data_IF_514181032860
#
_entry.id   IF_514181032860
#
_cell.length_a   1.000
_cell.length_b   1.000
_cell.length_c   1.000
_cell.angle_alpha   90.00
_cell.angle_beta   90.00
_cell.angle_gamma   90.00
#
_symmetry.space_group_name_H-M   'P 1'
#
loop_
_entity.id
_entity.type
_entity.pdbx_description
1 polymer ?
#
# COMPACT_ATOMS: atom_id res chain seq x y z
N UNK A 1 9.77 21.30 69.02
CA UNK A 1 9.77 19.52 69.01
C UNK A 1 9.14 19.62 67.26
N UNK A 2 10.73 19.19 66.38
CA UNK A 2 11.07 17.67 65.86
C UNK A 2 9.58 17.61 64.80
N UNK A 3 9.82 17.33 63.32
CA UNK A 3 10.61 17.33 62.50
C UNK A 3 10.22 17.42 61.38
N UNK A 4 11.19 18.16 60.69
CA UNK A 4 10.91 18.35 58.83
C UNK A 4 11.61 16.67 58.37
N UNK A 5 10.83 16.59 56.92
CA UNK A 5 12.10 15.33 56.25
C UNK A 5 11.52 15.82 55.08
N UNK A 6 12.61 15.99 54.60
CA UNK A 6 12.79 16.32 53.39
C UNK A 6 13.37 14.92 52.25
N UNK A 7 12.87 14.88 51.24
CA UNK A 7 13.59 14.09 50.18
C UNK A 7 13.81 12.67 49.95
N UNK A 8 14.05 11.90 49.03
CA UNK A 8 14.39 12.22 47.49
C UNK A 8 14.24 12.07 45.48
N UNK A 9 14.27 13.06 45.30
CA UNK A 9 14.28 12.50 43.50
C UNK A 9 14.79 11.55 43.16
N UNK A 10 14.22 10.61 42.37
CA UNK A 10 15.03 9.69 41.50
C UNK A 10 15.08 10.19 40.16
N UNK A 11 15.90 10.72 39.84
CA UNK A 11 17.17 9.47 38.81
C UNK A 11 16.52 9.34 37.08
N UNK A 12 17.08 10.51 36.49
CA UNK A 12 16.28 9.65 35.23
C UNK A 12 17.05 8.54 34.73
N UNK A 13 16.99 8.21 34.05
CA UNK A 13 17.57 6.81 33.06
C UNK A 13 16.69 7.16 31.52
N UNK A 14 18.09 7.70 30.65
CA UNK A 14 18.10 7.69 29.37
C UNK A 14 17.20 6.57 28.34
N UNK A 15 16.76 7.62 27.47
CA UNK A 15 16.43 7.27 25.81
C UNK A 15 17.52 6.23 25.47
N UNK A 16 16.85 4.95 25.25
CA UNK A 16 17.38 3.70 24.25
C UNK A 16 16.71 3.63 23.01
N UNK A 17 18.14 4.62 22.23
CA UNK A 17 18.28 4.92 20.68
C UNK A 17 18.99 3.18 20.14
N UNK A 18 17.98 2.14 20.42
CA UNK A 18 18.86 1.28 19.65
C UNK A 18 18.00 0.66 18.41
N UNK A 19 18.48 1.81 17.00
CA UNK A 19 18.84 1.77 15.87
C UNK A 19 19.32 0.43 15.33
N UNK A 20 18.80 -0.96 14.63
CA UNK A 20 19.75 -1.74 14.63
C UNK A 20 20.68 -1.41 13.28
N UNK A 21 21.98 -1.24 13.04
CA UNK A 21 22.82 -0.84 12.33
C UNK A 21 22.61 -2.25 11.16
N UNK A 22 22.38 -1.71 9.91
CA UNK A 22 22.39 -2.40 8.68
C UNK A 22 23.98 -2.62 7.92
N UNK A 23 23.95 -4.08 8.59
CA UNK A 23 25.00 -4.51 7.99
C UNK A 23 25.17 -4.83 6.66
N UNK A 24 26.16 -4.47 5.77
CA UNK A 24 26.82 -4.72 4.03
C UNK A 24 26.08 -5.52 4.10
N UNK A 25 25.49 -5.68 3.36
CA UNK A 25 24.89 -7.48 2.31
C UNK A 25 26.27 -7.44 1.51
N UNK A 26 27.03 -8.80 1.42
CA UNK A 26 27.42 -9.10 0.13
C UNK A 26 26.71 -9.26 -0.97
N UNK A 27 27.75 -8.83 -2.06
CA UNK A 27 26.75 -9.52 -3.40
C UNK A 27 26.70 -10.22 -3.81
N UNK A 28 25.06 -10.98 -4.61
CA UNK A 28 24.50 -12.50 -4.95
C UNK A 28 26.32 -12.77 -6.10
N UNK A 29 26.38 -14.15 -6.20
CA UNK A 29 27.38 -14.92 -6.77
C UNK A 29 27.37 -14.98 -8.52
N UNK A 30 26.97 -14.07 -9.46
CA UNK A 30 26.58 -14.16 -10.89
C UNK A 30 27.46 -13.92 -11.34
N UNK A 31 28.68 -13.64 -10.96
CA UNK A 31 30.07 -12.96 -11.58
C UNK A 31 30.78 -13.73 -11.46
N UNK A 32 31.24 -15.23 -11.29
CA UNK A 32 32.17 -16.30 -11.15
C UNK A 32 32.16 -17.28 -12.35
N UNK A 33 31.41 -17.74 -13.31
CA UNK A 33 31.45 -18.57 -14.36
C UNK A 33 31.20 -17.74 -15.96
N UNK A 34 32.68 -16.92 -16.10
CA UNK A 34 32.93 -16.84 -17.94
C UNK A 34 34.59 -17.44 -17.78
N UNK A 35 34.50 -18.31 -18.31
CA UNK A 35 35.94 -18.44 -18.39
C UNK A 35 35.80 -20.64 -18.51
N UNK A 36 36.20 -20.67 -20.25
CA UNK A 36 36.90 -21.71 -20.71
C UNK A 36 36.10 -22.54 -21.64
N UNK A 37 35.60 -22.21 -22.72
CA UNK A 37 35.27 -22.67 -24.08
C UNK A 37 36.54 -22.43 -25.43
N UNK A 38 37.89 -23.67 -25.02
CA UNK A 38 39.14 -23.74 -25.67
C UNK A 38 39.40 -24.94 -25.57
N UNK A 39 39.50 -25.33 -26.51
CA UNK A 39 40.75 -26.82 -26.66
C UNK A 39 40.96 -27.73 -26.04
N UNK A 40 40.22 -29.19 -27.32
CA UNK A 40 41.09 -30.46 -27.41
C UNK A 40 40.08 -31.11 -27.67
N UNK A 41 40.41 -31.29 -29.27
CA UNK A 41 40.92 -32.09 -30.27
C UNK A 41 42.36 -33.40 -29.36
N UNK A 42 41.66 -34.52 -30.11
CA UNK A 42 42.57 -35.77 -29.99
C UNK A 42 42.00 -36.74 -29.68
N UNK A 43 41.31 -37.68 -30.63
CA UNK A 43 40.75 -38.67 -30.64
C UNK A 43 41.85 -39.81 -31.61
N UNK A 44 42.37 -40.70 -31.21
CA UNK A 44 43.76 -41.32 -31.88
C UNK A 44 42.85 -42.29 -33.03
N UNK A 45 43.61 -42.29 -34.18
CA UNK A 45 43.69 -43.24 -34.75
C UNK A 45 44.19 -44.89 -34.51
N UNK A 46 43.57 -45.68 -34.63
CA UNK A 46 44.13 -47.26 -35.03
C UNK A 46 42.76 -48.21 -35.09
N UNK A 47 42.99 -48.81 -36.47
CA UNK A 47 42.63 -49.95 -36.68
C UNK A 47 42.13 -50.10 -38.26
N UNK A 48 43.47 -49.90 -38.89
CA UNK A 48 43.31 -50.55 -40.30
C UNK A 48 42.48 -52.46 -40.23
N UNK A 49 42.11 -52.46 -41.38
CA UNK A 49 41.33 -53.78 -41.83
C UNK A 49 39.69 -53.84 -41.89
N UNK A 50 39.27 -53.81 -42.85
CA UNK A 50 37.84 -54.39 -43.19
C UNK A 50 37.41 -53.53 -44.47
N UNK A 51 38.05 -53.90 -45.88
CA UNK A 51 37.40 -55.24 -46.40
C UNK A 51 36.17 -54.41 -47.09
N UNK A 52 36.78 -54.04 -48.55
CA UNK A 52 35.93 -53.89 -49.91
C UNK A 52 34.51 -55.19 -49.93
N UNK A 53 33.68 -54.40 -50.16
CA UNK A 53 32.34 -54.88 -51.03
C UNK A 53 31.27 -54.46 -50.36
N UNK A 54 30.47 -53.76 -51.48
CA UNK A 54 29.35 -53.75 -51.43
C UNK A 54 29.05 -52.00 -51.69
N UNK A 55 29.29 -51.32 -52.77
CA UNK A 55 29.34 -49.99 -53.09
C UNK A 55 27.88 -49.87 -54.24
N UNK A 56 26.83 -50.47 -53.37
CA UNK A 56 25.95 -50.39 -54.17
C UNK A 56 25.56 -48.62 -54.94
N UNK A 57 25.07 -48.48 -56.18
CA UNK A 57 24.94 -46.85 -56.34
C UNK A 57 23.73 -46.68 -56.13
N UNK A 58 22.65 -47.50 -55.52
CA UNK A 58 21.26 -47.29 -55.35
C UNK A 58 21.50 -46.38 -53.82
N UNK A 59 22.14 -46.40 -53.74
CA UNK A 59 22.69 -44.95 -52.04
C UNK A 59 22.95 -43.92 -52.50
N UNK A 60 23.41 -43.82 -53.70
CA UNK A 60 23.76 -42.00 -54.49
C UNK A 60 22.27 -41.62 -54.64
N UNK A 61 21.08 -42.61 -55.08
CA UNK A 61 19.65 -41.98 -55.41
C UNK A 61 18.89 -41.93 -54.40
N UNK A 62 18.94 -42.50 -53.21
CA UNK A 62 17.96 -42.22 -51.95
C UNK A 62 18.44 -41.16 -51.58
N UNK A 63 19.68 -40.44 -51.31
CA UNK A 63 19.79 -39.72 -50.76
C UNK A 63 19.59 -38.07 -51.13
N UNK A 64 19.04 -38.01 -52.46
CA UNK A 64 18.83 -36.40 -52.91
C UNK A 64 17.46 -36.31 -52.49
N UNK A 65 16.31 -37.50 -52.75
CA UNK A 65 15.04 -37.52 -52.49
C UNK A 65 14.95 -37.14 -50.49
N UNK A 66 15.33 -37.02 -50.36
CA UNK A 66 15.50 -37.19 -48.80
C UNK A 66 15.55 -35.62 -48.65
N UNK A 67 16.48 -35.06 -49.20
CA UNK A 67 16.84 -33.43 -48.70
C UNK A 67 15.40 -33.15 -48.90
N UNK A 68 14.56 -33.35 -50.45
CA UNK A 68 13.83 -32.14 -50.98
C UNK A 68 12.15 -32.69 -49.73
N UNK A 69 12.27 -33.79 -49.38
CA UNK A 69 10.99 -34.01 -47.94
C UNK A 69 11.39 -33.36 -47.02
N UNK A 70 12.60 -33.31 -46.57
CA UNK A 70 12.83 -32.60 -45.22
C UNK A 70 12.87 -31.03 -45.16
N UNK A 71 13.08 -30.60 -46.62
CA UNK A 71 13.03 -28.81 -46.12
C UNK A 71 11.58 -28.67 -46.29
N UNK A 72 10.55 -29.01 -46.77
CA UNK A 72 9.18 -29.25 -46.83
C UNK A 72 8.95 -29.31 -45.70
N UNK A 73 8.95 -30.01 -44.77
CA UNK A 73 8.71 -30.25 -43.12
C UNK A 73 9.32 -29.46 -42.49
N UNK A 74 9.79 -28.62 -42.33
CA UNK A 74 10.96 -27.86 -41.61
C UNK A 74 9.93 -26.19 -41.69
N UNK A 75 10.01 -26.07 -42.85
CA UNK A 75 8.85 -24.78 -43.52
C UNK A 75 7.49 -24.86 -43.19
N UNK A 76 6.99 -26.11 -42.66
CA UNK A 76 5.48 -26.10 -42.24
C UNK A 76 5.46 -26.13 -40.89
N UNK A 77 6.51 -26.57 -40.03
CA UNK A 77 6.62 -26.67 -38.36
C UNK A 77 7.04 -25.04 -38.05
N UNK A 78 7.94 -24.32 -38.82
CA UNK A 78 7.95 -22.88 -39.07
C UNK A 78 7.12 -21.70 -39.39
N UNK A 79 6.02 -22.19 -40.13
CA UNK A 79 5.12 -21.24 -40.23
C UNK A 79 4.09 -21.44 -39.23
N UNK A 80 3.54 -22.73 -38.73
CA UNK A 80 2.49 -22.80 -37.53
C UNK A 80 3.37 -22.44 -36.28
N UNK A 81 4.73 -22.00 -36.17
CA UNK A 81 5.40 -21.73 -34.95
C UNK A 81 5.16 -19.95 -34.95
N UNK A 82 5.16 -19.67 -36.07
CA UNK A 82 5.12 -18.17 -36.36
C UNK A 82 3.11 -17.78 -36.39
N UNK A 83 2.81 -18.70 -36.41
CA UNK A 83 1.16 -18.38 -36.34
C UNK A 83 0.86 -17.96 -35.21
N UNK A 84 1.59 -19.28 -34.66
CA UNK A 84 1.30 -19.36 -32.65
C UNK A 84 1.40 -18.13 -31.89
N UNK A 85 2.98 -17.39 -32.44
CA UNK A 85 3.38 -16.49 -31.80
C UNK A 85 2.81 -15.13 -32.45
N UNK A 86 2.17 -14.95 -33.45
CA UNK A 86 1.19 -13.99 -33.72
C UNK A 86 0.05 -13.79 -33.05
N UNK A 87 -0.99 -15.09 -32.72
CA UNK A 87 -2.43 -15.45 -32.02
C UNK A 87 -1.59 -14.74 -30.83
N UNK A 88 -0.51 -15.42 -30.29
CA UNK A 88 -0.45 -14.98 -28.42
C UNK A 88 0.32 -13.30 -28.26
N UNK A 89 0.92 -12.69 -29.23
CA UNK A 89 1.04 -11.21 -29.22
C UNK A 89 0.15 -10.71 -29.07
N UNK A 90 -1.23 -11.19 -30.32
CA UNK A 90 -2.51 -10.42 -30.52
C UNK A 90 -3.35 -10.76 -28.97
N UNK A 91 -3.25 -11.92 -28.64
CA UNK A 91 -3.94 -11.98 -26.88
C UNK A 91 -3.34 -11.42 -26.11
N UNK A 92 -1.88 -11.00 -26.06
CA UNK A 92 -1.47 -10.23 -24.90
C UNK A 92 -2.09 -9.30 -24.81
N UNK A 93 -1.95 -8.49 -26.28
CA UNK A 93 -2.12 -7.46 -26.43
C UNK A 93 -3.61 -6.91 -26.23
N UNK A 94 -4.79 -7.55 -26.64
CA UNK A 94 -6.05 -7.13 -26.18
C UNK A 94 -6.18 -7.44 -24.58
N UNK A 95 -5.43 -7.98 -23.64
CA UNK A 95 -5.24 -8.30 -22.27
C UNK A 95 -5.01 -7.23 -22.35
N UNK A 96 -3.97 -6.30 -22.50
CA UNK A 96 -2.92 -5.21 -21.90
C UNK A 96 -4.08 -4.00 -21.89
N UNK A 97 -4.79 -4.18 -23.23
CA UNK A 97 -5.93 -2.82 -23.69
C UNK A 97 -7.09 -2.68 -22.54
N UNK A 98 -7.35 -4.44 -22.12
CA UNK A 98 -8.86 -4.05 -21.21
C UNK A 98 -7.92 -4.17 -19.43
N UNK A 99 -7.08 -4.20 -19.40
CA UNK A 99 -6.00 -3.94 -18.16
C UNK A 99 -5.56 -2.43 -17.72
N UNK A 100 -5.91 -1.61 -18.34
CA UNK A 100 -5.57 -0.39 -18.39
C UNK A 100 -6.91 0.72 -18.12
N UNK A 101 -7.93 -0.35 -17.66
CA UNK A 101 -9.56 0.27 -17.48
C UNK A 101 -9.87 0.35 -16.14
N UNK A 102 -9.02 -0.76 -14.98
CA UNK A 102 -9.10 -0.60 -13.83
C UNK A 102 -8.47 -0.03 -12.77
N UNK A 103 -7.98 1.38 -12.97
CA UNK A 103 -7.59 2.19 -11.96
C UNK A 103 -9.20 2.52 -11.46
N UNK A 104 -9.57 1.56 -10.23
CA UNK A 104 -10.72 1.90 -9.54
C UNK A 104 -9.99 3.42 -8.97
N UNK A 105 -10.37 4.26 -8.68
CA UNK A 105 -9.87 5.55 -7.98
C UNK A 105 -10.86 4.86 -6.99
N UNK A 106 -10.32 4.82 -5.55
CA UNK A 106 -11.81 4.76 -4.05
C UNK A 106 -11.75 6.15 -4.15
N UNK A 107 -13.51 6.21 -4.88
CA UNK A 107 -14.03 7.36 -4.16
C UNK A 107 -13.94 6.55 -2.58
N UNK A 108 -13.39 7.57 -2.18
CA UNK A 108 -13.77 8.09 -0.53
C UNK A 108 -15.37 8.55 -0.47
N UNK A 109 -16.16 7.74 -0.39
CA UNK A 109 -17.76 7.48 -0.07
C UNK A 109 -17.42 7.19 1.38
N UNK A 110 -16.87 8.71 1.74
CA UNK A 110 -17.35 9.50 3.24
C UNK A 110 -18.38 9.66 3.08
N UNK A 111 -19.59 8.93 3.81
CA UNK A 111 -21.07 9.54 4.41
C UNK A 111 -20.63 10.88 4.67
N UNK A 112 -21.45 12.04 3.49
CA UNK A 112 -21.72 12.80 4.02
C UNK A 112 -22.52 13.20 5.04
N UNK A 113 -22.05 13.85 5.94
CA UNK A 113 -22.37 14.32 7.75
C UNK A 113 -23.70 15.35 7.00
N UNK A 114 -24.38 15.07 7.53
CA UNK A 114 -25.73 16.38 7.64
C UNK A 114 -25.74 16.80 8.82
N UNK A 115 -25.76 17.82 9.37
CA UNK A 115 -25.90 18.67 10.19
C UNK A 115 -26.80 18.95 11.09
N UNK A 116 -28.38 18.46 10.42
CA UNK A 116 -30.04 18.55 10.90
C UNK A 116 -29.85 17.26 11.69
N UNK A 117 -29.62 15.92 11.03
CA UNK A 117 -29.82 14.58 10.94
C UNK A 117 -29.07 14.35 12.04
N UNK A 118 -27.47 14.50 11.98
CA UNK A 118 -26.53 13.48 12.72
C UNK A 118 -25.70 14.61 13.93
N UNK A 119 -25.92 16.01 13.70
CA UNK A 119 -25.20 16.84 14.79
C UNK A 119 -26.34 17.24 15.85
N UNK A 120 -27.23 18.09 15.12
CA UNK A 120 -28.14 18.71 15.66
C UNK A 120 -29.11 17.63 16.66
N UNK A 121 -29.16 16.53 16.31
CA UNK A 121 -30.08 15.48 17.25
C UNK A 121 -29.15 14.98 18.60
N UNK A 122 -27.76 15.21 18.82
CA UNK A 122 -26.35 15.19 20.14
C UNK A 122 -26.80 16.17 20.36
N UNK A 123 -26.45 17.29 19.69
CA UNK A 123 -26.52 18.80 20.66
C UNK A 123 -27.92 18.86 21.45
N UNK A 124 -28.75 18.64 21.34
CA UNK A 124 -30.50 18.78 21.21
C UNK A 124 -30.76 17.83 22.44
N UNK A 125 -29.98 16.16 22.80
CA UNK A 125 -30.35 15.52 23.48
C UNK A 125 -29.67 16.03 24.82
N UNK A 126 -28.61 16.67 24.68
CA UNK A 126 -27.26 16.93 25.49
C UNK A 126 -26.80 18.58 25.76
N UNK A 127 -26.89 19.25 25.09
CA UNK A 127 -26.29 20.41 25.22
C UNK A 127 -27.14 21.95 25.08
N UNK A 128 -28.40 21.83 24.76
CA UNK A 128 -30.00 22.70 24.71
C UNK A 128 -29.95 23.18 25.77
N UNK A 129 -30.19 22.40 26.84
CA UNK A 129 -30.42 22.55 28.48
C UNK A 129 -30.18 23.71 29.03
N UNK A 130 -28.68 24.23 28.30
CA UNK A 130 -28.03 25.08 28.80
C UNK A 130 -26.66 26.03 27.71
N UNK A 131 -27.17 25.71 26.42
CA UNK A 131 -26.27 26.51 25.52
C UNK A 131 -28.07 26.42 24.04
N UNK A 132 -28.68 27.17 24.79
CA UNK A 132 -30.10 27.18 23.61
C UNK A 132 -29.93 28.79 23.09
N UNK A 133 -31.10 29.42 22.40
CA UNK A 133 -31.21 30.45 22.26
C UNK A 133 -31.56 31.38 23.46
N UNK A 134 -32.50 30.98 24.29
CA UNK A 134 -33.34 31.32 25.57
C UNK A 134 -32.14 31.28 26.59
N UNK A 135 -31.17 30.15 26.56
CA UNK A 135 -30.32 29.87 27.98
C UNK A 135 -29.21 30.08 27.19
N UNK A 136 -28.61 30.77 26.63
CA UNK A 136 -27.18 31.42 26.45
C UNK A 136 -25.80 31.30 27.50
N UNK A 137 -25.61 29.95 27.91
CA UNK A 137 -24.50 29.91 29.07
C UNK A 137 -23.40 30.22 27.97
N UNK A 138 -22.22 30.80 28.57
CA UNK A 138 -20.96 31.60 29.03
C UNK A 138 -21.21 32.64 27.29
N UNK A 139 -22.61 32.78 26.77
CA UNK A 139 -23.22 33.45 25.61
C UNK A 139 -23.35 32.84 24.34
N UNK A 140 -22.98 31.45 24.20
CA UNK A 140 -23.15 30.58 23.13
C UNK A 140 -24.30 29.78 23.32
N UNK A 141 -24.72 30.11 21.98
CA UNK A 141 -26.21 28.68 21.43
C UNK A 141 -25.80 28.16 20.85
N UNK A 142 -25.94 26.56 20.84
CA UNK A 142 -26.11 25.67 19.99
C UNK A 142 -27.25 24.85 19.78
N UNK A 143 -28.07 25.88 19.22
CA UNK A 143 -29.07 26.04 18.76
C UNK A 143 -29.55 25.77 17.46
N UNK A 144 -28.73 26.98 16.56
CA UNK A 144 -29.03 26.71 15.44
C UNK A 144 -27.49 26.47 14.66
N UNK A 145 -27.24 26.51 13.21
CA UNK A 145 -26.00 26.62 12.70
C UNK A 145 -25.49 27.73 12.40
N UNK A 146 -26.20 28.45 12.27
CA UNK A 146 -25.49 29.98 13.00
C UNK A 146 -25.40 30.62 13.91
N UNK A 147 -25.91 30.28 15.24
CA UNK A 147 -25.63 30.69 16.25
C UNK A 147 -23.94 29.72 16.54
N UNK A 148 -23.87 28.29 16.17
CA UNK A 148 -22.29 27.82 16.59
C UNK A 148 -21.42 28.37 15.94
N UNK A 149 -21.84 29.04 14.29
CA UNK A 149 -20.79 30.05 14.10
C UNK A 149 -20.64 31.45 14.76
N UNK A 150 -21.62 32.18 14.96
CA UNK A 150 -21.43 33.11 15.57
C UNK A 150 -20.30 33.31 17.14
N UNK A 151 -20.81 32.03 17.98
CA UNK A 151 -19.71 31.20 19.23
C UNK A 151 -20.37 32.03 20.37
N UNK A 152 -19.63 32.42 21.11
CA UNK A 152 -19.70 33.01 22.36
C UNK A 152 -18.68 33.62 22.93
N UNK A 153 -18.80 34.73 24.21
CA UNK A 153 -17.82 35.18 24.97
C UNK A 153 -16.34 35.01 24.94
N UNK A 154 -16.47 33.26 25.07
CA UNK A 154 -14.75 32.71 24.73
C UNK A 154 -14.40 32.79 23.25
N UNK A 155 -14.94 33.59 22.33
CA UNK A 155 -14.87 33.53 21.02
C UNK A 155 -15.58 32.20 19.68
N UNK A 156 -14.93 31.93 18.96
CA UNK A 156 -15.10 31.37 17.83
C UNK A 156 -15.70 29.87 18.74
N UNK A 157 -16.83 29.29 18.68
CA UNK A 157 -17.16 27.86 18.90
C UNK A 157 -16.53 26.98 18.18
N UNK A 158 -16.59 26.87 16.51
CA UNK A 158 -16.50 25.79 15.59
C UNK A 158 -15.47 26.34 14.52
N UNK A 159 -14.26 25.37 14.48
CA UNK A 159 -13.30 26.18 13.51
C UNK A 159 -13.79 24.82 12.02
N UNK A 160 -14.49 25.81 10.93
CA UNK A 160 -14.56 24.56 10.13
C UNK A 160 -13.59 24.06 9.20
N UNK A 161 -13.30 22.66 8.94
CA UNK A 161 -12.28 21.78 8.82
C UNK A 161 -11.11 21.93 9.41
N UNK A 162 -11.47 22.44 10.83
CA UNK A 162 -10.38 22.52 11.74
C UNK A 162 -11.09 21.56 13.68
N UNK A 163 -11.76 20.68 13.24
CA UNK A 163 -12.02 20.07 14.93
C UNK A 163 -11.35 20.20 16.08
N UNK A 164 -9.87 19.89 15.75
CA UNK A 164 -9.05 19.80 16.99
C UNK A 164 -9.09 21.13 17.77
N UNK A 165 -8.96 22.22 16.83
CA UNK A 165 -8.75 23.79 17.43
C UNK A 165 -10.23 24.81 17.37
N UNK A 166 -11.44 23.65 17.39
CA UNK A 166 -12.62 23.90 17.84
C UNK A 166 -12.58 24.30 19.02
N UNK A 167 -13.33 24.87 19.87
CA UNK A 167 -13.14 25.71 21.27
C UNK A 167 -14.66 24.48 21.90
N UNK A 168 -15.21 24.19 21.12
CA UNK A 168 -16.56 23.21 21.30
C UNK A 168 -15.75 21.72 22.04
N UNK A 169 -14.56 20.91 21.23
CA UNK A 169 -14.28 20.16 21.45
C UNK A 169 -13.25 20.32 22.22
N UNK A 170 -12.02 21.22 22.48
CA UNK A 170 -11.55 21.25 23.33
C UNK A 170 -12.11 21.32 24.57
N UNK A 171 -13.58 21.35 25.07
CA UNK A 171 -14.32 21.76 26.27
C UNK A 171 -14.91 20.38 26.82
N UNK A 172 -15.04 20.07 25.47
CA UNK A 172 -15.50 18.12 25.78
C UNK A 172 -14.69 17.33 25.99
N UNK A 173 -13.10 17.42 25.42
CA UNK A 173 -12.29 16.65 25.68
C UNK A 173 -11.36 16.93 26.95
N UNK A 174 -12.22 18.18 28.00
CA UNK A 174 -11.18 18.53 28.91
C UNK A 174 -9.80 19.46 28.94
N UNK A 175 -9.55 19.77 27.45
CA UNK A 175 -8.20 20.47 27.17
C UNK A 175 -8.13 21.56 28.01
N UNK A 176 -9.28 22.46 27.96
CA UNK A 176 -9.61 23.92 28.61
C UNK A 176 -10.99 23.97 29.50
N UNK A 177 -10.38 24.81 30.39
CA UNK A 177 -11.22 25.27 31.59
C UNK A 177 -12.67 25.91 31.05
N UNK A 178 -13.66 26.14 31.90
CA UNK A 178 -14.58 25.04 32.45
C UNK A 178 -15.14 24.03 31.20
N UNK A 179 -14.45 23.06 31.36
CA UNK A 179 -14.72 21.56 30.42
C UNK A 179 -16.42 21.29 30.76
N UNK A 180 -17.13 20.87 29.95
CA UNK A 180 -18.12 20.61 29.19
C UNK A 180 -18.26 18.82 28.83
N UNK A 181 -19.21 18.68 29.98
CA UNK A 181 -20.85 18.98 30.34
C UNK A 181 -19.63 19.44 32.27
N UNK A 182 -20.84 20.53 32.55
CA UNK A 182 -20.20 21.28 33.67
C UNK A 182 -20.46 20.82 34.38
N UNK A 183 -19.20 20.27 35.04
CA UNK A 183 -19.41 19.57 36.91
C UNK A 183 -19.68 17.79 35.84
N UNK A 184 -19.19 17.33 34.95
CA UNK A 184 -19.68 16.16 34.42
C UNK A 184 -17.79 15.42 33.97
N UNK A 185 -18.58 14.33 33.63
CA UNK A 185 -16.82 13.32 33.24
C UNK A 185 -16.57 14.20 31.74
N UNK A 186 -15.53 14.52 31.41
CA UNK A 186 -15.28 15.03 29.90
C UNK A 186 -15.11 13.41 29.34
N UNK A 187 -15.24 14.02 27.82
CA UNK A 187 -15.41 12.77 26.86
C UNK A 187 -13.91 12.41 26.18
N UNK A 188 -13.29 13.04 26.64
CA UNK A 188 -11.81 11.98 26.65
C UNK A 188 -11.71 10.87 28.04
N UNK A 189 -12.41 11.18 28.91
CA UNK A 189 -12.40 10.08 29.65
C UNK A 189 -13.14 8.92 29.62
N UNK A 190 -14.05 8.57 28.60
CA UNK A 190 -15.00 7.87 28.12
C UNK A 190 -13.73 7.35 27.14
N UNK A 191 -13.47 6.31 27.72
CA UNK A 191 -11.89 5.22 27.04
C UNK A 191 -13.22 4.01 25.88
N UNK A 192 -14.22 4.38 25.58
CA UNK A 192 -14.98 3.32 25.37
C UNK A 192 -16.60 3.40 24.00
N UNK A 193 -15.73 4.21 23.29
CA UNK A 193 -16.65 5.07 22.59
C UNK A 193 -16.00 4.78 20.94
N UNK A 194 -14.92 4.34 20.55
CA UNK A 194 -13.68 4.36 19.60
C UNK A 194 -13.54 2.79 19.49
#
# INVERSE_FOLDING_TARGET
>A
MKAAARSPAREGARLGTDSPVLQKTDPPEWRQHKKGLAHCAGVGQSRLGALLNGFTLSRIVSATSGVVEQLAQKNAVRKRRGRALVLYALAAAALALNGLGAIRLSQETGERIDYYRDVHSILAARCLGCHSQEKRSGGLSLATYEDILDGGRNGTAVRPGRSDDSLVIRRLNGSVSPTMPLGGEPLAGLSHFW
#
